data_IF_654163873527
#
_entry.id   IF_654163873527
#
_cell.length_a   1.000
_cell.length_b   1.000
_cell.length_c   1.000
_cell.angle_alpha   90.00
_cell.angle_beta   90.00
_cell.angle_gamma   90.00
#
_symmetry.space_group_name_H-M   'P 1'
#
loop_
_entity.id
_entity.type
_entity.pdbx_description
1 polymer ?
#
# COMPACT_ATOMS: atom_id res chain seq x y z
N UNK A 1 1.01 2.29 -14.67
CA UNK A 1 2.08 2.19 -14.02
C UNK A 1 2.13 3.10 -12.58
N UNK A 2 1.60 4.26 -13.19
CA UNK A 2 1.75 5.29 -11.45
C UNK A 2 0.88 5.18 -10.41
N UNK A 3 -0.79 4.87 -11.05
CA UNK A 3 -1.25 4.22 -10.15
C UNK A 3 -1.50 3.10 -9.01
N UNK A 4 -0.48 1.89 -9.76
CA UNK A 4 -0.30 0.82 -9.44
C UNK A 4 0.69 0.57 -8.13
N UNK A 5 1.90 1.92 -8.40
CA UNK A 5 2.61 2.23 -6.91
C UNK A 5 2.76 3.63 -6.49
N UNK A 6 2.24 4.00 -6.70
CA UNK A 6 1.39 5.56 -5.87
C UNK A 6 1.41 5.02 -4.70
N UNK A 7 0.35 3.92 -4.45
CA UNK A 7 -0.17 3.76 -3.22
C UNK A 7 0.48 3.06 -1.80
N UNK A 8 1.70 2.57 -2.59
CA UNK A 8 2.93 2.01 -1.68
C UNK A 8 3.80 3.24 -1.32
N UNK A 9 3.92 4.17 -2.17
CA UNK A 9 5.11 5.23 -2.31
C UNK A 9 5.35 5.55 -0.83
N UNK A 10 4.16 6.28 -0.08
CA UNK A 10 3.95 6.65 1.28
C UNK A 10 4.67 6.23 2.54
N UNK A 11 4.67 4.89 2.50
CA UNK A 11 4.89 3.99 3.49
C UNK A 11 6.00 3.76 3.37
N UNK A 12 6.56 3.49 2.11
CA UNK A 12 8.01 3.30 1.58
C UNK A 12 9.11 4.87 2.69
N UNK A 13 8.50 5.55 1.97
CA UNK A 13 9.28 7.12 2.70
C UNK A 13 9.04 7.06 3.77
N UNK A 14 7.92 6.54 4.67
CA UNK A 14 7.82 6.94 6.07
C UNK A 14 8.85 6.17 7.07
N UNK A 15 8.60 5.15 6.47
CA UNK A 15 10.01 3.80 6.60
C UNK A 15 11.34 4.67 6.60
N UNK A 16 11.75 5.14 5.55
CA UNK A 16 12.72 5.52 5.37
C UNK A 16 13.30 6.95 6.00
N UNK A 17 12.11 8.01 6.25
CA UNK A 17 12.84 9.09 7.12
C UNK A 17 12.46 8.90 8.62
N UNK A 18 11.32 8.16 8.97
CA UNK A 18 11.00 7.47 10.15
C UNK A 18 12.59 6.58 10.93
N UNK A 19 12.63 6.18 9.75
CA UNK A 19 13.36 4.60 9.98
C UNK A 19 15.47 5.42 10.42
N UNK A 20 15.96 6.46 9.63
CA UNK A 20 16.79 7.16 9.49
C UNK A 20 16.65 8.34 11.05
N UNK A 21 15.59 8.87 11.09
CA UNK A 21 15.95 9.54 12.02
C UNK A 21 15.69 9.20 13.53
N UNK A 22 15.06 8.05 13.65
CA UNK A 22 15.12 7.13 15.21
C UNK A 22 16.36 6.50 15.38
N UNK A 23 17.13 6.22 14.29
CA UNK A 23 18.63 5.41 13.69
C UNK A 23 19.85 6.65 14.66
N UNK A 24 19.42 7.91 14.04
CA UNK A 24 19.93 9.01 14.59
C UNK A 24 19.78 9.60 15.72
N UNK A 25 18.74 9.25 16.15
CA UNK A 25 18.35 9.59 17.65
C UNK A 25 18.49 8.38 19.11
N UNK A 26 18.18 8.12 18.59
CA UNK A 26 18.25 6.39 19.47
C UNK A 26 19.49 5.66 19.82
N UNK A 27 19.91 4.62 20.68
CA UNK A 27 20.62 3.83 20.46
C UNK A 27 19.82 2.30 20.42
N UNK A 28 18.40 2.28 20.15
CA UNK A 28 17.63 1.02 19.96
C UNK A 28 18.81 0.05 18.70
N UNK A 29 18.73 -1.21 18.85
CA UNK A 29 18.72 -1.63 17.39
C UNK A 29 17.59 -1.57 16.25
N UNK A 30 18.42 -1.76 15.14
CA UNK A 30 17.46 -1.53 13.80
C UNK A 30 16.21 -2.24 13.80
N UNK A 31 15.98 -3.47 14.07
CA UNK A 31 14.79 -4.46 14.45
C UNK A 31 13.88 -3.67 15.53
N UNK A 32 14.43 -3.53 16.47
CA UNK A 32 13.66 -2.63 17.25
C UNK A 32 12.79 -1.62 16.93
N UNK A 33 13.92 -0.86 16.36
CA UNK A 33 13.12 0.42 15.73
C UNK A 33 12.20 -0.07 14.36
N UNK A 34 12.35 -0.92 13.31
CA UNK A 34 11.17 -1.10 12.57
C UNK A 34 9.89 -2.32 13.06
N UNK A 35 10.33 -2.75 13.98
CA UNK A 35 8.83 -3.16 14.97
C UNK A 35 8.27 -2.04 15.25
N UNK A 36 8.98 -1.02 16.11
CA UNK A 36 8.29 0.36 16.42
C UNK A 36 7.20 0.83 15.35
N UNK A 37 8.06 0.91 14.30
CA UNK A 37 7.32 1.63 12.61
C UNK A 37 6.25 0.93 12.24
N UNK A 38 5.82 -0.25 12.23
CA UNK A 38 5.01 -1.28 11.33
C UNK A 38 4.38 -1.97 12.61
N UNK A 39 4.79 -2.05 14.22
CA UNK A 39 3.69 -2.20 14.80
C UNK A 39 3.08 -1.44 15.28
N UNK A 40 3.35 -0.52 15.58
CA UNK A 40 2.95 0.86 16.51
C UNK A 40 2.23 1.96 15.66
N UNK A 41 3.31 2.65 15.44
CA UNK A 41 3.06 3.94 14.10
C UNK A 41 2.08 3.66 13.55
N UNK A 42 2.65 2.55 12.66
CA UNK A 42 1.28 2.60 11.61
C UNK A 42 0.03 2.53 11.89
N UNK A 43 -0.42 2.09 12.90
CA UNK A 43 -1.42 1.69 13.49
C UNK A 43 -2.10 2.30 14.67
N UNK A 44 -1.44 3.73 15.05
CA UNK A 44 -2.00 4.95 15.48
C UNK A 44 -1.59 6.08 15.57
N UNK A 45 -0.36 6.22 14.61
CA UNK A 45 -0.05 7.56 14.09
C UNK A 45 -0.56 8.52 13.18
N UNK A 46 -0.92 9.71 13.37
CA UNK A 46 -2.18 9.91 12.37
C UNK A 46 -1.66 10.22 10.99
N UNK A 47 -0.10 10.64 10.95
CA UNK A 47 0.87 10.66 9.20
C UNK A 47 0.86 9.08 8.87
N UNK A 48 1.14 8.18 9.09
CA UNK A 48 1.25 6.98 9.29
C UNK A 48 -0.15 6.60 8.53
N UNK A 49 -1.33 6.60 9.40
CA UNK A 49 -2.61 6.72 8.60
C UNK A 49 -2.96 7.16 7.69
N UNK A 50 -2.91 8.26 7.40
CA UNK A 50 -3.45 9.64 6.64
C UNK A 50 -2.32 9.04 5.21
N UNK A 51 -1.13 9.17 5.39
CA UNK A 51 -0.01 8.56 4.16
C UNK A 51 -0.65 7.46 3.27
N UNK A 52 -0.44 6.55 4.58
CA UNK A 52 -0.79 4.99 3.76
C UNK A 52 -2.08 4.95 3.26
N UNK A 53 -3.26 5.57 3.90
CA UNK A 53 -4.68 5.09 3.72
C UNK A 53 -5.11 5.95 2.44
N UNK A 54 -4.26 7.52 2.25
CA UNK A 54 -4.85 8.11 1.33
C UNK A 54 -5.29 7.45 -0.61
N UNK A 55 -4.28 7.28 -0.60
CA UNK A 55 -4.32 6.52 -2.21
C UNK A 55 -4.55 4.91 -2.00
N UNK A 56 -5.17 4.29 -0.97
CA UNK A 56 -4.97 3.05 -0.70
C UNK A 56 -7.14 3.15 -0.19
N UNK A 57 -7.14 4.31 0.05
CA UNK A 57 -9.17 4.32 0.57
C UNK A 57 -9.96 4.61 -1.02
N UNK A 58 -11.16 3.31 -0.84
CA UNK A 58 -11.76 3.54 -1.98
C UNK A 58 -13.00 4.26 -1.85
N UNK A 59 -12.91 5.79 -0.39
CA UNK A 59 -13.88 6.82 -0.82
C UNK A 59 -13.08 7.76 -1.81
N UNK A 60 -11.75 7.74 -1.35
CA UNK A 60 -11.16 8.90 -2.40
C UNK A 60 -10.58 8.62 -3.41
N UNK A 61 -10.34 7.69 -3.84
CA UNK A 61 -9.85 7.07 -5.10
C UNK A 61 -11.42 6.95 -5.85
N UNK A 62 -12.69 6.50 -5.32
CA UNK A 62 -13.75 6.74 -5.99
C UNK A 62 -13.92 8.21 -6.34
N UNK A 63 -13.47 9.21 -5.55
CA UNK A 63 -13.85 10.79 -5.84
C UNK A 63 -13.10 10.93 -6.87
N UNK A 64 -12.07 10.23 -6.80
CA UNK A 64 -10.59 10.77 -7.81
C UNK A 64 -11.10 10.45 -9.29
N UNK A 65 -11.86 9.10 -9.17
CA UNK A 65 -12.12 8.67 -10.55
C UNK A 65 -13.57 9.50 -11.01
N UNK A 66 -14.80 9.77 -10.06
CA UNK A 66 -15.58 10.34 -10.89
C UNK A 66 -15.27 12.00 -11.04
N UNK A 67 -14.17 12.16 -10.76
CA UNK A 67 -13.64 13.97 -10.85
C UNK A 67 -12.92 13.52 -12.44
N UNK A 68 -12.51 12.39 -12.69
CA UNK A 68 -11.51 11.80 -13.98
C UNK A 68 -12.69 12.15 -14.87
N UNK A 69 -13.50 11.26 -14.52
CA UNK A 69 -14.21 11.05 -15.23
C UNK A 69 -15.33 11.83 -15.71
N UNK A 70 -15.46 13.00 -15.03
CA UNK A 70 -16.11 14.16 -15.30
C UNK A 70 -15.42 14.90 -16.23
N UNK A 71 -14.07 15.24 -15.22
CA UNK A 71 -13.16 16.03 -16.76
C UNK A 71 -13.09 15.72 -18.03
N UNK A 72 -13.53 14.38 -18.24
CA UNK A 72 -13.11 13.75 -19.48
C UNK A 72 -14.45 14.08 -20.03
N UNK A 73 -15.62 14.14 -19.95
CA UNK A 73 -16.74 14.33 -20.17
C UNK A 73 -16.79 15.67 -20.71
N UNK A 74 -15.84 16.63 -20.06
CA UNK A 74 -15.92 18.22 -20.18
C UNK A 74 -14.88 18.20 -21.09
N UNK A 75 -14.17 17.54 -21.85
CA UNK A 75 -12.72 18.00 -22.73
C UNK A 75 -11.57 18.70 -21.92
N UNK A 76 -11.27 18.38 -20.33
CA UNK A 76 -10.07 18.96 -19.80
C UNK A 76 -9.15 18.27 -19.62
N UNK A 77 -8.11 18.67 -19.95
CA UNK A 77 -6.67 17.98 -20.34
C UNK A 77 -6.29 17.38 -19.17
N UNK A 78 -6.22 17.84 -17.94
CA UNK A 78 -6.12 17.32 -17.08
C UNK A 78 -7.07 15.70 -16.57
N UNK A 79 -8.19 15.58 -16.98
CA UNK A 79 -8.83 14.46 -16.90
C UNK A 79 -8.02 13.19 -16.91
N UNK A 80 -8.10 12.93 -18.36
CA UNK A 80 -7.28 11.46 -18.43
C UNK A 80 -6.15 11.01 -17.40
N UNK A 81 -5.08 11.69 -17.37
CA UNK A 81 -4.12 11.62 -16.54
C UNK A 81 -4.64 11.12 -15.09
N UNK A 82 -5.57 11.49 -14.36
CA UNK A 82 -6.03 11.62 -13.19
C UNK A 82 -7.33 10.17 -13.45
N UNK A 83 -7.92 10.19 -14.30
CA UNK A 83 -8.69 9.19 -14.46
C UNK A 83 -8.27 7.83 -14.33
N UNK A 84 -6.68 7.60 -15.26
CA UNK A 84 -6.13 6.54 -15.35
C UNK A 84 -5.42 6.13 -14.08
N UNK A 85 -5.24 7.42 -13.32
CA UNK A 85 -4.04 7.39 -12.00
C UNK A 85 -5.41 6.81 -10.62
N UNK A 86 -6.62 6.59 -11.08
CA UNK A 86 -7.35 6.43 -10.09
C UNK A 86 -7.76 5.06 -10.41
N UNK A 87 -8.01 5.05 -11.69
CA UNK A 87 -8.23 3.57 -11.63
C UNK A 87 -7.06 2.66 -11.52
N UNK A 88 -6.06 2.85 -11.48
CA UNK A 88 -4.68 2.15 -11.11
C UNK A 88 -4.66 2.16 -9.45
N UNK A 89 -4.48 3.45 -8.78
CA UNK A 89 -5.01 3.55 -7.65
C UNK A 89 -5.89 2.05 -6.90
N UNK A 90 -7.47 2.42 -7.63
CA UNK A 90 -8.23 1.84 -6.89
C UNK A 90 -8.00 0.13 -7.13
N UNK A 91 -7.48 -0.21 -8.47
CA UNK A 91 -7.09 -1.65 -8.12
C UNK A 91 -6.21 -2.32 -7.60
N UNK A 92 -5.11 -1.64 -7.43
CA UNK A 92 -4.02 -1.82 -6.67
C UNK A 92 -5.05 -2.22 -4.91
N UNK A 93 -5.90 -0.86 -4.79
CA UNK A 93 -5.92 -0.90 -3.24
C UNK A 93 -7.26 -2.28 -3.09
N UNK A 94 -8.02 -2.72 -4.38
CA UNK A 94 -9.06 -4.02 -4.19
C UNK A 94 -7.89 -5.39 -4.03
N UNK A 95 -6.61 -5.30 -4.52
CA UNK A 95 -5.78 -6.31 -4.43
C UNK A 95 -5.37 -6.14 -3.31
N UNK A 96 -5.22 -5.23 -2.68
CA UNK A 96 -4.98 -5.16 -0.92
C UNK A 96 -5.57 -5.81 -0.01
N UNK A 97 -7.07 -5.02 -0.60
CA UNK A 97 -7.91 -5.51 0.08
C UNK A 97 -8.64 -6.94 0.24
N UNK A 98 -7.93 -7.71 -0.41
CA UNK A 98 -8.72 -9.48 -0.72
C UNK A 98 -6.83 -9.88 -0.38
N UNK A 99 -5.77 -9.28 -0.37
CA UNK A 99 -4.26 -9.92 -0.04
C UNK A 99 -4.05 -9.55 1.45
N UNK A 100 -4.34 -8.79 2.22
CA UNK A 100 -4.18 -8.38 3.79
C UNK A 100 -5.28 -8.61 4.66
N UNK A 101 -5.08 -9.31 5.92
CA UNK A 101 -5.68 -9.62 6.48
C UNK A 101 -5.73 -8.75 8.05
N UNK A 102 -4.69 -8.70 8.80
CA UNK A 102 -4.27 -7.54 9.45
C UNK A 102 -3.83 -6.17 9.49
N UNK A 103 -3.42 -5.84 8.37
CA UNK A 103 -2.30 -4.96 8.13
C UNK A 103 -3.01 -4.17 6.63
N UNK A 104 -3.94 -4.68 5.81
CA UNK A 104 -4.93 -4.29 4.98
C UNK A 104 -5.44 -2.46 5.34
N UNK A 105 -5.75 -1.88 4.24
CA UNK A 105 -5.91 -0.44 4.30
C UNK A 105 -7.41 -0.35 5.10
N UNK A 106 -7.58 0.94 5.23
CA UNK A 106 -8.77 1.46 5.83
C UNK A 106 -9.58 1.32 4.79
N UNK A 107 -10.93 0.70 4.65
CA UNK A 107 -11.80 0.41 3.81
C UNK A 107 -12.14 1.46 3.65
N UNK A 108 -12.89 2.43 4.66
CA UNK A 108 -13.75 3.72 4.73
C UNK A 108 -13.33 4.68 4.91
N UNK A 109 -11.98 4.81 4.70
CA UNK A 109 -10.69 5.90 5.41
C UNK A 109 -11.30 7.71 4.10
N UNK A 110 -12.03 8.68 4.60
CA UNK A 110 -11.44 9.38 6.03
C UNK A 110 -12.64 8.96 6.58
N UNK A 111 -13.87 8.25 6.32
CA UNK A 111 -14.93 8.55 7.00
C UNK A 111 -14.78 7.31 7.96
N UNK A 112 -13.91 6.21 8.57
CA UNK A 112 -13.43 5.62 9.03
C UNK A 112 -11.77 5.50 9.43
N UNK A 113 -11.86 5.41 10.42
CA UNK A 113 -10.20 5.06 10.72
C UNK A 113 -9.61 4.04 11.45
N UNK A 114 -10.70 2.97 11.40
CA UNK A 114 -10.58 2.22 12.47
C UNK A 114 -10.57 0.79 11.27
N UNK A 115 -11.80 0.90 10.78
CA UNK A 115 -12.11 -0.84 10.08
C UNK A 115 -11.22 -0.74 9.00
N UNK A 116 -10.66 -2.03 9.14
CA UNK A 116 -9.65 -2.75 7.85
C UNK A 116 -10.50 -4.29 7.61
N UNK A 117 -10.75 -4.68 5.94
CA UNK A 117 -11.42 -5.78 6.30
C UNK A 117 -10.37 -6.55 6.70
N UNK A 118 -10.50 -7.67 7.43
CA UNK A 118 -10.52 -9.02 7.91
C UNK A 118 -10.15 -10.30 6.11
N UNK A 119 -9.23 -9.97 5.40
CA UNK A 119 -9.46 -10.76 4.11
C UNK A 119 -8.61 -12.63 4.78
N UNK A 120 -9.54 -13.04 4.29
CA UNK A 120 -9.26 -14.96 4.53
C UNK A 120 -7.92 -15.64 3.96
N UNK A 121 -7.49 -14.14 3.59
CA UNK A 121 -5.95 -14.67 2.46
C UNK A 121 -4.92 -13.49 2.84
N UNK A 122 -3.86 -13.78 3.50
CA UNK A 122 -2.78 -12.67 3.42
C UNK A 122 -1.73 -13.58 2.61
N UNK A 123 -0.79 -12.64 1.73
CA UNK A 123 0.56 -12.85 1.53
C UNK A 123 1.71 -13.22 2.49
N UNK A 124 1.00 -12.28 3.78
CA UNK A 124 2.25 -12.15 4.43
C UNK A 124 2.06 -12.93 5.64
N UNK A 125 0.83 -12.96 6.09
CA UNK A 125 0.28 -13.56 7.65
C UNK A 125 0.31 -15.53 7.56
N UNK A 126 1.17 -15.38 7.69
CA UNK A 126 1.30 -17.51 8.02
C UNK A 126 0.08 -17.64 8.33
N UNK A 127 -0.88 -17.56 9.25
CA UNK A 127 -2.22 -17.77 9.45
C UNK A 127 -3.07 -18.29 8.16
N UNK A 128 -2.65 -17.10 7.53
CA UNK A 128 -3.90 -16.40 5.92
C UNK A 128 -2.96 -16.99 4.24
N UNK A 129 -2.41 -18.18 4.77
CA UNK A 129 -1.80 -18.44 3.65
C UNK A 129 -0.42 -17.86 3.26
N UNK A 130 -0.14 -17.55 4.01
CA UNK A 130 1.37 -16.13 3.71
C UNK A 130 2.59 -17.13 3.28
N UNK A 131 2.90 -18.11 4.21
CA UNK A 131 4.00 -19.15 4.03
C UNK A 131 3.91 -19.53 2.32
N UNK A 132 2.85 -20.00 2.09
CA UNK A 132 2.26 -20.38 0.50
C UNK A 132 2.63 -19.23 -0.54
N UNK A 133 2.35 -18.30 -0.12
CA UNK A 133 2.54 -16.93 -1.40
C UNK A 133 4.05 -16.89 -1.06
N UNK A 134 4.66 -16.78 0.44
CA UNK A 134 6.14 -16.11 0.25
C UNK A 134 7.21 -17.52 -1.20
N UNK A 135 7.05 -18.72 -0.54
CA UNK A 135 7.25 -19.90 -1.39
C UNK A 135 7.34 -20.06 -3.09
N UNK A 136 5.89 -19.62 -3.04
CA UNK A 136 5.63 -18.81 -4.33
C UNK A 136 6.34 -17.86 -5.39
N UNK A 137 6.36 -16.75 -4.26
CA UNK A 137 6.96 -15.28 -4.86
C UNK A 137 8.72 -15.59 -4.78
N UNK A 138 8.94 -16.41 -3.55
CA UNK A 138 10.59 -16.61 -4.07
C UNK A 138 10.90 -17.46 -5.10
N UNK A 139 10.24 -18.59 -5.20
CA UNK A 139 10.31 -19.56 -6.82
C UNK A 139 10.20 -18.72 -7.87
N UNK A 140 9.35 -17.76 -8.21
CA UNK A 140 8.98 -17.08 -9.05
C UNK A 140 10.17 -15.89 -9.56
N UNK A 141 10.70 -15.59 -8.14
CA UNK A 141 11.94 -15.02 -8.78
C UNK A 141 13.42 -15.17 -9.10
N UNK A 142 13.54 -16.71 -8.04
CA UNK A 142 14.70 -17.14 -8.82
C UNK A 142 14.53 -17.75 -10.16
N UNK A 143 12.80 -18.28 -10.94
CA UNK A 143 12.78 -18.60 -11.74
C UNK A 143 13.65 -17.34 -12.90
N UNK A 144 12.75 -16.31 -12.31
CA UNK A 144 12.98 -15.36 -12.98
C UNK A 144 14.23 -14.48 -13.75
N UNK A 145 14.79 -14.34 -12.41
CA UNK A 145 16.34 -14.07 -12.06
C UNK A 145 17.51 -14.77 -13.23
N UNK A 146 17.06 -16.22 -12.94
CA UNK A 146 17.90 -17.42 -13.48
C UNK A 146 17.56 -17.19 -15.14
N UNK A 147 16.38 -16.89 -15.59
CA UNK A 147 15.91 -16.54 -17.30
C UNK A 147 16.78 -15.41 -17.46
N UNK A 148 16.69 -14.12 -16.99
CA UNK A 148 17.65 -12.98 -17.19
C UNK A 148 19.20 -13.01 -17.20
N UNK A 149 19.49 -14.24 -16.16
CA UNK A 149 20.71 -14.21 -16.04
C UNK A 149 21.49 -14.79 -17.05
N UNK A 150 20.62 -15.98 -17.67
CA UNK A 150 20.88 -16.66 -19.06
C UNK A 150 21.00 -15.70 -20.19
N UNK A 151 20.12 -15.06 -20.10
CA UNK A 151 19.51 -14.30 -21.79
C UNK A 151 20.36 -12.80 -21.70
#
# INVERSE_FOLDING_TARGET
MLGAVLPDVPFFVLTAVYGLAYMLKTSLPPGEIMSYLHFDLFYRDPVWLIGHNFFHSLIINGLLLGLGAWGLRTNKRWARPLFWLAIGTTFHTAIDIVTHHSDGPLLFFPLNWQYRFASPVSYWEEAYHGRLFSIFELTTDILLAGYFAWH
#
